data_IF_892834572864
#
_entry.id   IF_892834572864
#
_cell.length_a   1.000
_cell.length_b   1.000
_cell.length_c   1.000
_cell.angle_alpha   90.00
_cell.angle_beta   90.00
_cell.angle_gamma   90.00
#
_symmetry.space_group_name_H-M   'P 1'
#
loop_
_entity.id
_entity.type
_entity.pdbx_description
1 polymer ?
#
# COMPACT_ATOMS: atom_id res chain seq x y z
N UNK A 1 -9.35 -10.36 8.99
CA UNK A 1 -8.61 -9.28 8.60
C UNK A 1 -9.12 -8.37 7.85
N UNK A 2 -8.72 -7.37 8.08
CA UNK A 2 -9.77 -5.58 7.21
C UNK A 2 -8.82 -5.83 5.65
N UNK A 3 -7.98 -6.04 5.41
CA UNK A 3 -7.48 -5.72 4.22
C UNK A 3 -6.90 -6.91 3.75
N UNK A 4 -6.98 -7.11 2.51
CA UNK A 4 -6.69 -7.88 1.63
C UNK A 4 -5.81 -7.82 0.12
N UNK A 5 -4.57 -7.95 0.13
CA UNK A 5 -4.12 -7.31 -1.00
C UNK A 5 -3.10 -8.86 -1.48
N UNK A 6 -3.31 -8.39 -2.94
CA UNK A 6 -2.88 -9.67 -3.92
C UNK A 6 -1.75 -8.92 -5.27
N UNK A 7 -0.60 -9.45 -4.91
CA UNK A 7 0.15 -8.62 -6.22
C UNK A 7 0.06 -9.90 -7.38
N UNK A 8 -0.13 -8.92 -8.35
CA UNK A 8 0.30 -10.06 -9.47
C UNK A 8 0.92 -9.52 -10.64
N UNK A 9 1.66 -10.35 -11.55
CA UNK A 9 2.28 -10.17 -12.57
C UNK A 9 1.71 -9.33 -13.87
N UNK A 10 0.10 -9.52 -14.40
CA UNK A 10 -0.42 -8.89 -14.92
C UNK A 10 -1.83 -8.74 -14.39
N UNK A 11 -2.36 -7.26 -14.99
CA UNK A 11 -3.45 -6.85 -14.51
C UNK A 11 -4.79 -7.57 -15.08
N UNK A 12 -4.55 -9.33 -15.70
CA UNK A 12 -5.71 -9.58 -15.46
C UNK A 12 -6.05 -11.18 -14.79
N UNK A 13 -5.38 -10.84 -13.84
CA UNK A 13 -5.09 -11.51 -12.37
C UNK A 13 -4.34 -12.93 -12.84
N UNK A 14 -3.57 -12.97 -14.01
CA UNK A 14 -2.54 -14.14 -14.04
C UNK A 14 -1.58 -13.55 -13.34
N UNK A 15 -0.97 -14.54 -12.66
CA UNK A 15 0.52 -14.83 -11.84
C UNK A 15 0.37 -13.62 -10.48
N UNK A 16 -0.57 -14.49 -9.57
CA UNK A 16 -0.38 -14.30 -8.26
C UNK A 16 1.08 -14.13 -7.62
N UNK A 17 1.55 -13.49 -7.43
CA UNK A 17 3.17 -13.29 -7.04
C UNK A 17 3.30 -13.19 -5.30
N UNK A 18 2.69 -12.56 -4.76
CA UNK A 18 2.34 -12.54 -3.21
C UNK A 18 1.19 -11.84 -2.45
N UNK A 19 0.69 -12.11 -1.67
CA UNK A 19 -0.66 -11.84 -1.08
C UNK A 19 -0.09 -11.24 0.57
N UNK A 20 -1.30 -10.75 0.79
CA UNK A 20 -0.94 -10.23 2.43
C UNK A 20 -2.45 -9.99 3.04
N UNK A 21 -2.38 -10.25 4.41
CA UNK A 21 -3.83 -10.32 4.72
C UNK A 21 -3.32 -9.12 5.89
N UNK A 22 -3.81 -8.36 6.33
CA UNK A 22 -3.92 -7.52 7.12
C UNK A 22 -4.62 -6.20 7.94
N UNK A 23 -4.80 -6.52 8.87
CA UNK A 23 -5.63 -5.24 10.01
C UNK A 23 -5.40 -3.56 9.38
N UNK A 24 -4.06 -3.41 9.26
CA UNK A 24 -3.43 -2.48 9.46
C UNK A 24 -2.99 -1.48 8.10
N UNK A 25 -3.53 -0.34 8.01
CA UNK A 25 -3.68 0.50 6.90
C UNK A 25 -2.06 0.47 6.56
N UNK A 26 -0.55 0.55 7.31
CA UNK A 26 0.52 0.81 7.06
C UNK A 26 1.40 -0.49 6.31
N UNK A 27 0.63 -1.09 6.81
CA UNK A 27 0.63 -3.01 6.30
C UNK A 27 0.92 -2.89 4.73
N UNK A 28 -0.36 -2.37 4.15
CA UNK A 28 -1.12 -2.00 2.96
C UNK A 28 -0.20 -1.17 2.29
N UNK A 29 0.20 -0.41 2.67
CA UNK A 29 1.01 0.62 1.60
C UNK A 29 2.63 0.42 1.41
N UNK A 30 2.91 -0.41 2.66
CA UNK A 30 3.99 -0.76 2.60
C UNK A 30 4.10 -2.15 1.81
N UNK A 31 3.20 -3.06 1.59
CA UNK A 31 3.56 -4.33 0.68
C UNK A 31 3.13 -3.38 -0.87
N UNK A 32 2.02 -2.83 -1.08
CA UNK A 32 1.92 -2.19 -2.36
C UNK A 32 2.94 -1.62 -3.02
N UNK A 33 3.67 -0.52 -2.31
CA UNK A 33 5.20 0.52 -2.43
C UNK A 33 5.86 -0.93 -2.94
N UNK A 34 6.45 -1.39 -1.89
CA UNK A 34 7.14 -3.03 -2.81
C UNK A 34 7.20 -3.89 -3.70
N UNK A 35 6.28 -4.17 -3.96
CA UNK A 35 5.57 -5.02 -5.15
C UNK A 35 5.36 -4.37 -6.37
N UNK A 36 4.85 -3.06 -6.13
CA UNK A 36 5.08 -1.92 -7.49
C UNK A 36 6.35 -1.76 -7.99
N UNK A 37 7.42 -1.70 -6.77
CA UNK A 37 8.75 -1.90 -6.99
C UNK A 37 8.91 -2.92 -8.25
N UNK A 38 8.98 -3.74 -7.95
CA UNK A 38 9.19 -4.86 -8.54
C UNK A 38 8.52 -5.06 -10.23
N UNK A 39 7.53 -4.18 -10.11
CA UNK A 39 6.49 -4.05 -11.46
C UNK A 39 5.38 -5.28 -11.52
N UNK A 40 5.06 -5.50 -10.55
CA UNK A 40 3.81 -6.18 -10.28
C UNK A 40 2.75 -5.07 -10.01
N UNK A 41 1.79 -5.63 -10.48
CA UNK A 41 0.11 -5.05 -9.75
C UNK A 41 -0.31 -5.76 -8.98
N UNK A 42 -1.04 -4.50 -8.01
CA UNK A 42 -1.40 -4.59 -6.97
C UNK A 42 -3.30 -4.39 -6.46
N UNK A 43 -3.60 -5.05 -6.34
CA UNK A 43 -5.60 -5.33 -6.01
C UNK A 43 -5.73 -5.38 -4.36
N UNK A 44 -6.55 -4.17 -3.89
CA UNK A 44 -6.78 -3.91 -3.01
C UNK A 44 -8.01 -4.50 -2.32
N UNK A 45 -8.42 -5.09 -1.69
CA UNK A 45 -9.54 -5.51 -1.54
C UNK A 45 -10.09 -5.35 0.19
N UNK A 46 -10.99 -4.64 0.29
CA UNK A 46 -11.35 -4.05 1.28
C UNK A 46 -12.94 -5.35 1.85
N UNK A 47 -12.23 -6.00 3.11
CA UNK A 47 -13.21 -7.11 3.31
C UNK A 47 -13.96 -6.38 4.28
N UNK A 48 -14.54 -5.81 4.97
CA UNK A 48 -15.39 -5.01 5.17
C UNK A 48 -16.31 -4.11 4.28
N UNK A 49 -16.39 -4.18 3.39
CA UNK A 49 -17.36 -3.21 2.20
C UNK A 49 -17.10 -4.56 1.43
N UNK A 50 -16.48 -5.23 0.88
CA UNK A 50 -16.04 -6.00 -0.10
C UNK A 50 -15.40 -5.16 -1.56
N UNK A 51 -15.54 -3.78 -1.37
CA UNK A 51 -14.74 -3.32 -2.36
C UNK A 51 -13.18 -3.67 -3.18
N UNK A 52 -13.12 -3.67 -4.34
CA UNK A 52 -12.03 -4.47 -5.07
C UNK A 52 -11.74 -2.69 -5.80
N UNK A 53 -10.23 -2.93 -5.80
CA UNK A 53 -9.81 -1.94 -6.91
C UNK A 53 -8.94 -2.13 -7.09
N UNK A 54 -7.43 -1.41 -8.20
CA UNK A 54 -6.11 -1.79 -8.54
C UNK A 54 -5.53 -0.55 -7.99
N UNK A 55 -4.77 -0.43 -6.97
CA UNK A 55 -3.89 0.03 -6.04
C UNK A 55 -2.33 -0.01 -6.70
N UNK A 56 -1.69 1.22 -6.91
CA UNK A 56 -0.43 1.65 -7.55
C UNK A 56 0.24 2.63 -6.10
N UNK A 57 1.87 2.60 -6.33
CA UNK A 57 2.26 3.38 -5.18
C UNK A 57 2.12 4.67 -5.35
N UNK A 58 1.88 5.45 -6.60
CA UNK A 58 1.19 6.66 -7.26
C UNK A 58 0.24 6.92 -6.10
N UNK A 59 -0.76 6.40 -5.58
CA UNK A 59 -2.14 6.63 -5.34
C UNK A 59 -1.73 7.14 -3.59
N UNK A 60 -0.68 6.44 -3.14
CA UNK A 60 -0.11 6.58 -1.63
C UNK A 60 0.93 8.13 -2.01
N UNK A 61 1.14 8.03 -2.65
CA UNK A 61 2.41 9.17 -3.27
C UNK A 61 2.30 10.68 -2.12
N UNK A 62 1.05 11.05 -2.35
CA UNK A 62 0.75 12.26 -1.68
C UNK A 62 0.67 12.02 -0.30
N UNK A 63 0.04 11.13 0.70
CA UNK A 63 -0.27 10.99 1.80
C UNK A 63 1.45 10.34 2.41
N UNK A 64 2.12 9.47 1.46
CA UNK A 64 3.16 9.28 2.32
C UNK A 64 3.89 10.69 2.38
N UNK A 65 4.13 11.70 1.56
CA UNK A 65 4.99 12.75 1.88
C UNK A 65 4.08 13.26 2.66
N UNK A 66 3.19 13.56 3.00
CA UNK A 66 2.68 14.39 3.75
C UNK A 66 2.72 13.87 5.54
N UNK A 67 2.51 12.65 5.44
CA UNK A 67 3.31 11.70 7.00
C UNK A 67 4.82 12.01 7.07
N UNK A 68 5.28 12.21 5.90
CA UNK A 68 6.90 12.06 5.92
C UNK A 68 7.31 13.54 6.24
N UNK A 69 6.98 14.52 5.54
CA UNK A 69 6.58 15.72 6.23
C UNK A 69 6.57 16.14 7.69
N UNK A 70 5.27 15.60 7.79
CA UNK A 70 4.95 15.61 9.50
C UNK A 70 5.94 15.28 10.46
N UNK A 71 6.28 13.93 10.11
CA UNK A 71 7.74 12.88 10.88
C UNK A 71 8.89 13.84 10.76
N UNK A 72 9.17 14.76 9.40
CA UNK A 72 10.12 15.41 9.93
C UNK A 72 10.28 16.88 10.49
N UNK A 73 8.70 17.47 10.38
CA UNK A 73 8.84 18.38 11.55
C UNK A 73 8.74 18.24 12.83
N UNK A 74 8.22 16.52 13.52
CA UNK A 74 8.50 16.76 14.69
C UNK A 74 9.58 16.32 15.02
N UNK A 75 10.51 15.84 14.00
CA UNK A 75 11.85 15.39 14.62
C UNK A 75 13.25 16.82 14.64
N UNK A 76 12.37 17.53 13.96
CA UNK A 76 12.78 19.20 13.70
C UNK A 76 12.85 19.48 15.28
N UNK A 77 11.12 19.45 15.72
CA UNK A 77 11.09 20.21 16.90
C UNK A 77 11.57 19.71 18.13
N UNK A 78 12.06 17.94 17.92
CA UNK A 78 12.56 17.68 19.19
C UNK A 78 13.59 17.42 19.06
N UNK A 79 14.35 17.86 17.80
CA UNK A 79 16.24 18.06 18.10
C UNK A 79 16.52 19.37 18.71
N UNK A 80 15.62 20.22 19.07
CA UNK A 80 15.57 21.84 19.86
C UNK A 80 15.50 21.56 20.96
#
# INVERSE_FOLDING_TARGET
MKYTVNAYLCTNFAGLMDSLETDFWFEVEDFIWDNCQKGFHCELIDNETGDRNWAYADDFNEAVEEVNELIREELKCSSN
#
